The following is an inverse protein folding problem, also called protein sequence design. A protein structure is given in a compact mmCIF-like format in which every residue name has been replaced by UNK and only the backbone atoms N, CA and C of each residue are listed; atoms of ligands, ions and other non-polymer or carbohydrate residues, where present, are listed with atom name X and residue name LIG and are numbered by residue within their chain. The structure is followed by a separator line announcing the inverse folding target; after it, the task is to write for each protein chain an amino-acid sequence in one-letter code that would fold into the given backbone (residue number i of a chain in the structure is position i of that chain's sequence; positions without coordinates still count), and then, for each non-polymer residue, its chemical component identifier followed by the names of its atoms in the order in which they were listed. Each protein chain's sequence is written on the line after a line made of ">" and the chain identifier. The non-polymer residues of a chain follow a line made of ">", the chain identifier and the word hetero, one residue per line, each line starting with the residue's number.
data_IF_758110031620
#
_entry.id   IF_758110031620
#
_cell.length_a   1.000
_cell.length_b   1.000
_cell.length_c   1.000
_cell.angle_alpha   90.00
_cell.angle_beta   90.00
_cell.angle_gamma   90.00
#
_symmetry.space_group_name_H-M   'P 1'
#
loop_
_entity.id
_entity.type
_entity.pdbx_description
1 polymer ?
#
# COMPACT_ATOMS: atom_id res chain seq x y z
N UNK A 1 -13.86 -16.16 5.95
CA UNK A 1 -12.95 -15.23 6.10
C UNK A 1 -11.91 -15.27 6.55
N UNK A 2 -10.47 -15.80 6.09
CA UNK A 2 -9.01 -16.07 6.37
C UNK A 2 -8.64 -14.96 6.79
N UNK A 3 -8.06 -14.41 8.43
CA UNK A 3 -7.08 -13.95 8.66
C UNK A 3 -5.92 -13.81 8.12
N UNK A 4 -5.48 -14.87 7.72
CA UNK A 4 -4.27 -15.14 6.89
C UNK A 4 -4.16 -14.01 5.45
N UNK A 5 -5.42 -13.74 5.02
CA UNK A 5 -5.87 -13.47 3.64
C UNK A 5 -5.61 -11.58 3.87
N UNK A 6 -5.77 -10.94 5.59
CA UNK A 6 -5.76 -10.07 5.31
C UNK A 6 -4.09 -9.28 5.64
N UNK A 7 -3.70 -10.19 6.47
CA UNK A 7 -2.36 -9.81 6.90
C UNK A 7 -1.05 -10.08 5.47
N UNK A 8 -1.49 -11.07 4.78
CA UNK A 8 -0.91 -10.61 3.60
C UNK A 8 -1.07 -9.77 2.58
N UNK A 9 -2.40 -9.26 2.71
CA UNK A 9 -2.37 -7.84 1.76
C UNK A 9 -1.65 -6.70 2.34
N UNK A 10 -2.06 -6.61 3.38
CA UNK A 10 -1.43 -5.70 4.29
C UNK A 10 0.01 -5.37 4.30
N UNK A 11 1.07 -6.58 3.98
CA UNK A 11 2.70 -6.55 3.96
C UNK A 11 2.67 -6.10 2.57
N UNK A 12 1.75 -6.64 1.45
CA UNK A 12 1.99 -6.61 0.12
C UNK A 12 1.34 -5.00 -0.12
N UNK A 13 0.45 -4.26 0.44
CA UNK A 13 0.75 -2.80 0.30
C UNK A 13 1.47 -2.24 0.83
N UNK A 14 1.73 -2.57 2.06
CA UNK A 14 2.96 -1.88 3.39
C UNK A 14 4.28 -1.61 2.35
N UNK A 15 4.81 -2.81 1.45
CA UNK A 15 5.93 -3.06 0.56
C UNK A 15 5.12 -2.47 -1.09
N UNK A 16 4.55 -1.38 -0.91
CA UNK A 16 4.34 -0.64 -2.02
C UNK A 16 3.86 -1.64 -3.58
N UNK A 17 3.92 -2.96 -2.99
CA UNK A 17 4.06 -3.91 -4.65
C UNK A 17 2.11 -4.10 -4.74
N UNK A 18 1.28 -3.68 -3.86
CA UNK A 18 -0.49 -3.96 -4.49
C UNK A 18 -0.79 -2.51 -3.83
N UNK A 19 -1.71 -1.58 -5.06
CA UNK A 19 -2.23 -0.53 -4.78
C UNK A 19 -3.49 -0.83 -3.95
N UNK A 20 -4.14 0.55 -3.37
CA UNK A 20 -5.16 -0.25 -2.32
C UNK A 20 -5.97 -0.57 -2.55
N UNK A 21 -6.42 -0.67 -3.41
CA UNK A 21 -7.98 -1.53 -4.37
C UNK A 21 -7.85 -2.80 -4.38
N UNK A 22 -6.38 -3.40 -5.11
CA UNK A 22 -6.17 -4.42 -4.87
C UNK A 22 -5.65 -5.43 -3.95
N UNK A 23 -5.53 -4.63 -2.65
CA UNK A 23 -5.33 -5.21 -1.51
C UNK A 23 -6.46 -5.51 -0.40
N UNK A 24 -7.05 -4.86 -0.89
CA UNK A 24 -8.35 -4.63 -0.14
C UNK A 24 -9.48 -6.08 -0.87
N UNK A 25 -9.57 -6.06 -1.76
CA UNK A 25 -9.70 -6.86 -3.18
C UNK A 25 -9.26 -8.48 -2.73
N UNK A 26 -7.83 -8.65 -2.66
CA UNK A 26 -7.23 -9.58 -2.04
C UNK A 26 -7.43 -9.97 -0.52
N UNK A 27 -7.66 -8.92 0.54
CA UNK A 27 -8.04 -9.04 1.70
C UNK A 27 -9.64 -9.62 1.50
N UNK A 28 -10.76 -9.82 0.59
CA UNK A 28 -11.61 -9.29 0.66
C UNK A 28 -12.73 -8.55 1.52
N UNK A 29 -12.32 -7.72 1.85
CA UNK A 29 -13.03 -6.40 2.25
C UNK A 29 -13.03 -4.93 1.16
N UNK A 30 -13.87 -4.35 1.90
CA UNK A 30 -13.91 -3.07 1.11
C UNK A 30 -13.21 -2.10 1.20
N UNK A 31 -12.64 -1.43 0.81
CA UNK A 31 -11.65 0.05 0.43
C UNK A 31 -11.39 0.46 1.71
N UNK A 32 -12.98 0.73 2.32
CA UNK A 32 -13.25 1.91 3.86
C UNK A 32 -12.68 0.86 5.06
N UNK A 33 -13.12 -0.62 4.88
CA UNK A 33 -12.31 -1.43 5.99
C UNK A 33 -11.20 -1.78 5.94
N UNK A 34 -10.35 -1.49 4.64
CA UNK A 34 -9.38 -1.63 4.39
C UNK A 34 -8.52 -0.73 4.78
N UNK A 35 -8.65 0.57 5.12
CA UNK A 35 -8.42 1.81 4.89
C UNK A 35 -8.07 1.94 6.83
N UNK A 36 -9.20 1.33 7.33
CA UNK A 36 -9.11 1.06 8.74
C UNK A 36 -8.55 0.22 9.53
N UNK A 37 -8.19 -0.51 8.86
CA UNK A 37 -7.07 -2.06 9.14
C UNK A 37 -5.70 -1.33 9.02
N UNK A 38 -5.56 -0.56 8.27
CA UNK A 38 -4.08 -0.02 7.42
C UNK A 38 -4.07 1.20 9.03
N UNK A 39 -4.71 2.19 9.45
CA UNK A 39 -4.74 2.88 10.11
C UNK A 39 -4.54 2.22 11.56
N UNK A 40 -5.35 1.40 12.22
CA UNK A 40 -5.49 0.66 13.24
C UNK A 40 -3.78 -0.56 13.25
N UNK A 41 -2.92 -0.63 12.42
CA UNK A 41 -2.05 -1.00 12.02
C UNK A 41 -0.33 -0.06 11.85
N UNK A 42 -1.31 1.23 12.02
CA UNK A 42 -0.14 2.03 12.29
C UNK A 42 0.55 2.19 10.72
N UNK A 43 -0.16 1.64 9.55
CA UNK A 43 0.44 1.57 8.19
C UNK A 43 0.11 2.66 7.54
N UNK A 44 0.71 3.97 7.56
CA UNK A 44 0.27 5.33 7.13
C UNK A 44 0.35 4.88 5.75
N UNK A 45 -0.89 5.22 5.43
CA UNK A 45 -1.40 5.05 4.31
C UNK A 45 -0.06 5.36 3.29
N UNK A 46 0.61 4.34 2.67
CA UNK A 46 1.51 5.04 1.64
C UNK A 46 0.44 5.54 0.43
N UNK A 47 -0.09 6.62 0.40
CA UNK A 47 -0.16 7.39 -0.86
C UNK A 47 0.91 6.89 -1.95
N UNK A 48 0.66 6.79 -3.12
CA UNK A 48 1.45 6.39 -3.96
C UNK A 48 2.48 7.72 -3.84
N UNK A 49 3.82 7.31 -3.46
CA UNK A 49 5.08 7.87 -3.49
C UNK A 49 5.68 7.33 -5.03
N UNK A 50 4.66 7.58 -5.92
CA UNK A 50 5.46 8.26 -7.45
C UNK A 50 5.80 9.51 -7.49
N UNK A 51 7.05 9.53 -6.36
CA UNK A 51 8.22 10.71 -6.56
C UNK A 51 8.70 9.68 -7.62
N UNK A 52 8.53 10.43 -9.18
CA UNK A 52 9.53 10.17 -10.13
C UNK A 52 10.28 11.21 -9.92
N UNK A 53 10.88 11.67 -9.00
CA UNK A 53 11.53 12.40 -8.78
C UNK A 53 13.03 11.80 -7.94
N UNK A 54 13.30 10.97 -8.90
CA UNK A 54 14.94 10.71 -8.90
C UNK A 54 15.21 11.40 -9.05
N UNK A 55 16.71 12.64 -8.39
CA UNK A 55 17.29 13.50 -8.93
C UNK A 55 17.73 13.10 -10.13
N UNK A 56 17.33 14.01 -10.79
CA UNK A 56 17.88 14.58 -12.24
C UNK A 56 19.42 14.89 -11.77
N UNK A 57 20.52 14.04 -11.63
CA UNK A 57 21.72 14.17 -12.49
C UNK A 57 22.06 14.97 -13.47
N UNK A 58 21.56 16.14 -13.33
CA UNK A 58 22.21 16.65 -14.46
C UNK A 58 23.54 16.88 -14.38
N UNK A 59 24.58 16.19 -14.86
CA UNK A 59 25.83 17.04 -14.60
C UNK A 59 25.94 17.51 -15.94
N UNK A 60 25.67 19.24 -16.08
CA UNK A 60 26.15 19.94 -17.13
C UNK A 60 27.65 20.04 -17.14
N UNK A 61 27.83 19.71 -18.51
CA UNK A 61 29.57 19.98 -19.01
C UNK A 61 29.95 20.82 -18.28
#
# INVERSE_FOLDING_TARGET
>A
MTIHGVDTALTLFKAGTLTRTQAARKAGVDLDRFDELCRRRGIGSAGPSLDPSGPSHVNAD
#
